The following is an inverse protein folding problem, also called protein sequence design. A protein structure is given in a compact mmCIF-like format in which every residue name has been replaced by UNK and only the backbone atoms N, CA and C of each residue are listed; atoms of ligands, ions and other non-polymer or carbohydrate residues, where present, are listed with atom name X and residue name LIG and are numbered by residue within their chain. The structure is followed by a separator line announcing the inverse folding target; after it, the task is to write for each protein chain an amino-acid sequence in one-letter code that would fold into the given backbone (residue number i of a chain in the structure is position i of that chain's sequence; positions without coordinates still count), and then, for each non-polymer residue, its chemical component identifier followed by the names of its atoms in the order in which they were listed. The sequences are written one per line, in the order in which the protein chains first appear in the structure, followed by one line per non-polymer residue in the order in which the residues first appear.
data_IF_944661314092
#
_entry.id   IF_944661314092
#
_cell.length_a   1.000
_cell.length_b   1.000
_cell.length_c   1.000
_cell.angle_alpha   90.00
_cell.angle_beta   90.00
_cell.angle_gamma   90.00
#
_symmetry.space_group_name_H-M   'P 1'
#
loop_
_entity.id
_entity.type
_entity.pdbx_description
1 polymer ?
#
# COMPACT_ATOMS: atom_id res chain seq x y z
N UNK A 1 -33.17 -2.87 23.96
CA UNK A 1 -31.86 -3.78 23.18
C UNK A 1 -31.22 -4.30 24.38
N UNK A 2 -30.45 -5.33 24.05
CA UNK A 2 -29.94 -6.18 24.44
C UNK A 2 -28.28 -5.41 24.32
N UNK A 3 -27.44 -5.18 25.09
CA UNK A 3 -26.26 -4.17 25.44
C UNK A 3 -25.31 -5.31 24.77
N UNK A 4 -25.23 -4.84 23.32
CA UNK A 4 -23.62 -5.86 22.52
C UNK A 4 -22.84 -5.73 24.07
N UNK A 5 -22.43 -7.18 24.22
CA UNK A 5 -21.19 -7.26 25.09
C UNK A 5 -19.57 -6.50 24.79
N UNK A 6 -19.18 -5.65 25.61
CA UNK A 6 -18.02 -5.39 25.61
C UNK A 6 -17.00 -6.54 24.68
N UNK A 7 -16.08 -6.32 24.32
CA UNK A 7 -14.83 -7.18 23.73
C UNK A 7 -13.98 -7.49 24.49
N UNK A 8 -13.48 -8.46 24.46
CA UNK A 8 -12.43 -8.82 25.74
C UNK A 8 -11.78 -8.44 25.79
N UNK A 9 -11.25 -7.66 26.98
CA UNK A 9 -9.78 -7.16 27.25
C UNK A 9 -8.43 -8.09 26.61
N UNK A 10 -7.74 -7.43 25.81
CA UNK A 10 -6.41 -7.77 25.56
C UNK A 10 -5.66 -9.19 26.32
N UNK A 11 -5.81 -8.61 27.73
CA UNK A 11 -5.17 -9.98 28.31
C UNK A 11 -6.29 -11.23 28.83
N UNK A 12 -7.43 -11.24 28.59
CA UNK A 12 -8.05 -12.25 28.46
C UNK A 12 -8.26 -13.30 27.48
N UNK A 13 -7.66 -12.97 26.35
CA UNK A 13 -7.72 -14.26 25.38
C UNK A 13 -6.64 -15.21 25.36
N UNK A 14 -6.82 -16.45 24.79
CA UNK A 14 -5.94 -17.51 25.40
C UNK A 14 -4.48 -17.63 24.16
N UNK A 15 -3.52 -17.41 24.61
CA UNK A 15 -2.09 -16.98 23.63
C UNK A 15 -1.85 -18.17 23.40
N UNK A 16 -2.85 -19.40 23.71
CA UNK A 16 -1.81 -20.82 22.69
C UNK A 16 -3.38 -21.45 22.75
N UNK A 17 -3.39 -22.50 21.50
CA UNK A 17 -4.71 -22.93 20.99
C UNK A 17 -3.97 -24.29 20.03
N UNK A 18 -4.66 -25.38 20.78
CA UNK A 18 -3.88 -27.01 20.26
C UNK A 18 -4.20 -26.89 18.87
N UNK A 19 -5.07 -26.44 17.85
CA UNK A 19 -5.05 -26.49 16.73
C UNK A 19 -4.97 -25.21 16.10
N UNK A 20 -5.35 -24.60 14.74
CA UNK A 20 -5.72 -23.83 14.07
C UNK A 20 -7.28 -23.83 14.59
N UNK A 21 -8.18 -25.07 14.18
CA UNK A 21 -9.54 -24.95 14.48
C UNK A 21 -10.03 -24.98 15.72
N UNK A 22 -9.46 -24.57 16.45
CA UNK A 22 -9.53 -23.97 18.34
C UNK A 22 -9.43 -22.26 18.19
N UNK A 23 -8.62 -22.04 17.44
CA UNK A 23 -8.38 -20.57 17.12
C UNK A 23 -9.58 -19.94 16.48
N UNK A 24 -9.44 -20.74 15.46
CA UNK A 24 -10.81 -19.86 14.67
C UNK A 24 -12.04 -20.13 15.46
N UNK A 25 -12.72 -21.09 16.04
CA UNK A 25 -13.80 -21.56 16.80
C UNK A 25 -13.83 -20.13 17.82
N UNK A 26 -12.67 -20.23 18.83
CA UNK A 26 -12.77 -18.74 19.90
C UNK A 26 -13.14 -17.62 18.90
N UNK A 27 -12.34 -17.11 17.82
CA UNK A 27 -12.14 -16.59 17.49
C UNK A 27 -13.75 -15.70 16.44
N UNK A 28 -14.79 -17.13 16.13
CA UNK A 28 -15.83 -16.95 15.42
C UNK A 28 -17.08 -16.44 16.84
N UNK A 29 -16.54 -16.81 18.29
CA UNK A 29 -17.04 -16.75 19.14
C UNK A 29 -17.12 -15.56 19.64
N UNK A 30 -15.96 -15.04 19.80
CA UNK A 30 -15.55 -13.55 20.60
C UNK A 30 -16.01 -12.26 19.66
N UNK A 31 -15.77 -12.83 18.36
CA UNK A 31 -15.94 -11.65 17.50
C UNK A 31 -16.90 -12.40 16.33
N UNK A 32 -18.26 -12.26 16.70
CA UNK A 32 -19.51 -12.80 15.89
C UNK A 32 -19.79 -11.74 14.49
N UNK A 33 -19.23 -10.82 14.62
CA UNK A 33 -19.25 -9.68 13.54
C UNK A 33 -17.99 -9.72 12.35
N UNK A 34 -17.32 -10.60 13.04
CA UNK A 34 -15.75 -10.42 11.61
C UNK A 34 -16.41 -11.80 10.98
N UNK A 35 -16.36 -10.70 9.70
CA UNK A 35 -16.47 -11.86 8.40
C UNK A 35 -15.45 -12.44 7.70
N UNK A 36 -15.45 -13.54 7.01
CA UNK A 36 -14.34 -14.01 5.90
C UNK A 36 -13.43 -15.14 7.00
N UNK A 37 -12.70 -15.86 6.20
CA UNK A 37 -12.07 -16.88 6.32
C UNK A 37 -10.41 -16.51 7.43
N UNK A 38 -10.17 -17.30 7.90
CA UNK A 38 -9.27 -16.89 8.91
C UNK A 38 -7.45 -16.83 7.48
N UNK A 39 -6.86 -15.91 7.69
CA UNK A 39 -5.66 -15.57 7.28
C UNK A 39 -4.91 -17.09 6.72
N UNK A 40 -4.40 -17.40 5.60
CA UNK A 40 -3.25 -18.34 5.67
C UNK A 40 -2.22 -18.18 6.35
N UNK A 41 -1.86 -17.00 6.66
CA UNK A 41 -0.86 -16.51 7.18
C UNK A 41 -0.32 -16.96 8.05
N UNK A 42 0.71 -17.86 8.56
CA UNK A 42 1.07 -18.32 9.86
C UNK A 42 1.66 -17.04 10.70
N UNK A 43 0.69 -17.11 12.19
CA UNK A 43 1.10 -15.72 12.97
C UNK A 43 2.85 -16.55 13.82
N UNK A 44 3.22 -15.96 14.54
CA UNK A 44 4.09 -15.85 15.55
C UNK A 44 5.72 -15.64 15.22
N UNK A 45 6.17 -15.79 16.12
CA UNK A 45 8.10 -15.75 15.81
C UNK A 45 8.83 -16.61 15.42
N UNK A 46 8.30 -17.93 15.44
CA UNK A 46 8.81 -19.30 14.25
C UNK A 46 8.49 -19.05 13.33
N UNK A 47 7.01 -18.46 12.70
CA UNK A 47 6.97 -18.13 11.39
C UNK A 47 7.89 -17.00 10.56
N UNK A 48 7.75 -16.71 11.37
CA UNK A 48 8.51 -15.11 11.20
C UNK A 48 10.19 -15.39 10.96
N UNK A 49 10.80 -16.07 12.07
CA UNK A 49 12.55 -16.64 11.68
C UNK A 49 12.38 -17.50 10.34
N UNK A 50 11.74 -18.25 10.23
CA UNK A 50 11.29 -18.98 8.79
C UNK A 50 11.35 -18.41 7.63
N UNK A 51 10.62 -17.60 7.46
CA UNK A 51 10.51 -16.25 6.98
C UNK A 51 11.41 -15.73 6.51
N UNK A 52 12.29 -15.03 7.62
CA UNK A 52 13.85 -14.23 8.07
C UNK A 52 14.39 -15.29 7.28
N UNK A 53 14.75 -16.63 7.76
CA UNK A 53 15.81 -17.21 7.22
C UNK A 53 15.68 -17.60 5.35
N UNK A 54 14.60 -17.09 4.79
CA UNK A 54 14.15 -17.21 3.79
C UNK A 54 14.76 -16.45 2.32
N UNK A 55 15.05 -15.02 3.13
CA UNK A 55 15.43 -13.83 2.78
C UNK A 55 16.06 -13.84 1.75
N UNK A 56 16.46 -13.02 0.67
CA UNK A 56 17.10 -13.38 -0.68
C UNK A 56 17.50 -12.26 -1.24
N UNK A 57 18.44 -10.93 -0.20
CA UNK A 57 18.45 -9.21 -0.91
C UNK A 57 18.70 -9.32 -1.99
N UNK A 58 19.51 -10.12 -3.07
CA UNK A 58 19.91 -9.77 -4.52
C UNK A 58 18.77 -9.99 -5.01
N UNK A 59 18.30 -11.33 -5.10
CA UNK A 59 17.03 -11.50 -6.02
C UNK A 59 15.81 -10.70 -5.69
N UNK A 60 15.75 -10.23 -4.44
CA UNK A 60 14.96 -9.23 -4.43
C UNK A 60 14.98 -8.12 -5.28
N UNK A 61 16.34 -7.49 -4.92
CA UNK A 61 16.25 -6.23 -5.77
C UNK A 61 16.27 -6.27 -7.29
N UNK A 62 16.16 -7.54 -7.98
CA UNK A 62 16.13 -8.08 -9.40
C UNK A 62 14.89 -8.33 -9.67
N UNK A 63 13.82 -9.10 -8.94
CA UNK A 63 12.67 -9.18 -9.48
C UNK A 63 11.40 -8.48 -8.32
N UNK A 64 11.70 -7.74 -7.48
CA UNK A 64 10.72 -7.30 -6.76
C UNK A 64 9.28 -6.51 -6.64
N UNK A 65 9.70 -6.43 -8.32
CA UNK A 65 8.30 -5.64 -9.16
C UNK A 65 7.41 -7.17 -9.55
N UNK A 66 8.00 -7.88 -10.12
CA UNK A 66 7.05 -9.24 -10.40
C UNK A 66 6.45 -9.77 -8.93
N UNK A 67 5.26 -9.98 -9.44
CA UNK A 67 4.08 -10.80 -8.29
C UNK A 67 4.95 -11.99 -7.80
N UNK A 68 5.63 -13.07 -8.97
CA UNK A 68 5.99 -14.16 -8.65
C UNK A 68 7.70 -13.87 -8.08
N UNK A 69 7.74 -12.40 -7.54
CA UNK A 69 9.15 -12.40 -7.55
C UNK A 69 9.56 -12.51 -6.23
N UNK A 70 11.11 -12.18 -5.60
CA UNK A 70 11.41 -13.07 -4.24
C UNK A 70 11.10 -12.17 -3.47
N UNK A 71 9.98 -11.31 -3.12
CA UNK A 71 9.50 -10.87 -1.80
C UNK A 71 9.67 -11.27 -0.76
N UNK A 72 9.67 -10.61 0.40
CA UNK A 72 9.85 -10.90 2.02
C UNK A 72 8.89 -11.67 2.72
N UNK A 73 7.89 -11.17 2.46
CA UNK A 73 6.54 -11.37 2.84
C UNK A 73 6.81 -11.11 4.67
N UNK A 74 7.55 -10.30 4.87
CA UNK A 74 7.78 -9.83 6.27
C UNK A 74 6.93 -8.86 7.39
N UNK A 75 6.48 -8.05 6.10
CA UNK A 75 5.58 -7.06 6.56
C UNK A 75 4.20 -7.14 7.94
N UNK A 76 3.45 -8.45 7.71
CA UNK A 76 2.98 -8.78 8.89
C UNK A 76 3.53 -9.03 10.16
N UNK A 77 4.60 -9.66 9.80
CA UNK A 77 5.85 -9.70 11.75
C UNK A 77 6.49 -8.50 12.20
N UNK A 78 6.51 -7.65 11.05
CA UNK A 78 7.31 -6.39 11.56
C UNK A 78 6.13 -6.09 12.08
N UNK A 79 5.13 -5.25 11.29
CA UNK A 79 3.61 -4.43 11.89
C UNK A 79 3.64 -4.78 12.98
N UNK A 80 3.22 -5.93 13.28
CA UNK A 80 2.90 -6.56 15.10
C UNK A 80 4.01 -6.94 15.75
N UNK A 81 5.35 -6.16 15.34
CA UNK A 81 6.30 -6.00 16.39
C UNK A 81 6.94 -7.54 16.88
N UNK A 82 6.66 -8.64 15.79
CA UNK A 82 7.70 -10.09 16.07
C UNK A 82 8.68 -9.89 15.40
N UNK A 83 8.95 -8.78 14.82
CA UNK A 83 10.34 -8.73 13.91
C UNK A 83 10.45 -7.26 14.32
N UNK A 84 11.54 -6.88 14.19
CA UNK A 84 11.86 -5.83 14.53
C UNK A 84 12.88 -5.04 12.92
N UNK A 85 13.11 -3.69 12.62
CA UNK A 85 13.58 -3.32 11.41
C UNK A 85 14.71 -3.83 11.55
N UNK A 86 15.53 -3.91 12.91
CA UNK A 86 16.82 -3.63 13.39
C UNK A 86 17.55 -5.50 12.91
N UNK A 87 16.52 -6.60 13.01
CA UNK A 87 16.34 -7.75 13.00
C UNK A 87 16.31 -8.05 11.73
N UNK A 88 15.70 -7.80 10.99
CA UNK A 88 15.83 -7.78 9.38
C UNK A 88 16.57 -7.18 8.52
N UNK A 89 17.19 -5.61 8.97
CA UNK A 89 18.53 -5.12 8.94
C UNK A 89 19.73 -6.06 8.82
N UNK A 90 19.59 -6.88 9.68
CA UNK A 90 21.20 -8.08 10.28
C UNK A 90 21.30 -9.14 9.16
N UNK A 91 19.74 -9.43 9.23
CA UNK A 91 19.63 -10.82 8.40
C UNK A 91 20.04 -10.15 6.93
N UNK A 92 19.69 -9.06 6.67
CA UNK A 92 20.41 -9.15 5.41
C UNK A 92 21.70 -8.63 5.02
N UNK A 93 22.35 -8.17 5.96
CA UNK A 93 24.14 -7.95 6.03
C UNK A 93 24.86 -9.29 6.16
N UNK A 94 24.06 -10.19 6.70
CA UNK A 94 24.48 -11.70 7.20
C UNK A 94 24.21 -12.21 5.37
N UNK A 95 23.34 -11.92 4.46
CA UNK A 95 23.19 -12.35 3.08
C UNK A 95 24.18 -12.12 2.01
N UNK A 96 24.22 -10.87 2.56
CA UNK A 96 25.08 -10.10 1.10
C UNK A 96 26.86 -10.08 0.90
N UNK A 97 27.19 -10.20 -0.20
CA UNK A 97 28.51 -9.95 -0.13
C UNK A 97 29.35 -8.62 -0.30
N UNK A 98 28.08 -7.78 -1.38
CA UNK A 98 28.57 -6.12 -1.42
C UNK A 98 27.33 -5.17 -0.83
N UNK A 99 27.44 -4.33 -0.46
CA UNK A 99 26.37 -3.51 -0.10
C UNK A 99 25.29 -3.11 -1.01
N UNK A 100 25.62 -3.17 -2.61
CA UNK A 100 24.50 -2.73 -3.51
C UNK A 100 23.50 -4.26 -3.46
N UNK A 101 24.06 -5.28 -3.26
CA UNK A 101 23.15 -6.51 -3.38
C UNK A 101 21.76 -6.32 -1.95
N UNK A 102 22.25 -5.93 -1.23
CA UNK A 102 20.93 -5.24 0.07
C UNK A 102 20.38 -3.83 -0.24
N UNK A 103 20.91 -2.89 -0.83
CA UNK A 103 20.29 -1.81 -1.11
C UNK A 103 18.97 -1.83 -1.02
N UNK A 104 18.76 -2.49 -2.39
CA UNK A 104 16.92 -2.01 -2.54
C UNK A 104 16.23 -2.40 -1.30
N UNK A 105 16.75 -3.46 -0.53
CA UNK A 105 16.17 -4.01 0.28
C UNK A 105 16.38 -3.07 1.87
N UNK A 106 16.97 -2.86 1.83
CA UNK A 106 17.06 -1.63 2.95
C UNK A 106 16.82 -0.53 2.76
N UNK A 107 16.80 0.15 1.04
CA UNK A 107 15.69 1.15 1.21
C UNK A 107 14.26 1.10 1.58
N UNK A 108 13.70 -0.12 1.09
CA UNK A 108 12.46 -0.68 1.67
C UNK A 108 12.10 -0.35 3.11
N UNK A 109 13.26 -1.05 4.17
CA UNK A 109 13.18 -0.72 5.46
C UNK A 109 13.46 0.65 6.09
N UNK A 110 14.34 1.63 5.24
CA UNK A 110 14.12 2.89 5.52
C UNK A 110 12.93 3.06 5.13
N UNK A 111 11.90 3.38 4.20
CA UNK A 111 11.25 3.73 3.47
C UNK A 111 9.71 3.61 4.74
N UNK A 112 9.78 2.59 5.61
CA UNK A 112 8.97 2.36 6.61
C UNK A 112 9.61 3.07 7.48
N UNK A 113 10.55 3.45 8.04
CA UNK A 113 11.02 4.11 9.59
C UNK A 113 10.44 5.92 8.88
N UNK A 114 10.57 6.04 7.69
CA UNK A 114 10.52 7.29 7.16
C UNK A 114 9.19 7.23 7.17
N UNK A 115 8.10 6.40 6.66
CA UNK A 115 6.43 6.81 7.32
C UNK A 115 6.19 7.30 8.40
N UNK A 116 6.76 6.12 9.10
CA UNK A 116 6.73 6.29 10.81
C UNK A 116 7.00 7.64 11.28
N UNK A 117 8.25 8.06 10.76
CA UNK A 117 8.70 9.17 11.77
C UNK A 117 7.78 10.61 10.55
N UNK A 118 7.16 10.73 9.61
CA UNK A 118 6.07 11.43 9.04
C UNK A 118 5.16 11.17 9.98
N UNK A 119 4.56 10.58 10.26
CA UNK A 119 3.14 9.91 10.99
C UNK A 119 3.31 10.85 12.81
N UNK A 120 4.83 10.51 12.86
CA UNK A 120 5.10 11.46 14.44
C UNK A 120 5.01 13.33 14.16
N UNK A 121 5.15 13.24 12.88
CA UNK A 121 5.54 15.17 12.74
C UNK A 121 4.05 15.02 12.21
N UNK A 122 3.14 14.89 11.86
CA UNK A 122 1.60 14.80 11.06
C UNK A 122 0.58 14.27 11.88
N UNK A 123 0.89 13.95 12.73
CA UNK A 123 0.11 13.37 13.79
C UNK A 123 -1.39 12.71 13.16
N UNK A 124 -2.66 13.57 13.36
CA UNK A 124 -4.07 13.10 12.94
C UNK A 124 -4.00 13.65 11.97
N UNK A 125 -3.13 14.80 11.05
CA UNK A 125 -3.10 15.25 9.49
C UNK A 125 -2.64 14.39 8.33
N UNK A 126 -1.86 12.95 8.84
CA UNK A 126 -2.17 11.52 8.20
C UNK A 126 -3.28 10.93 7.10
N UNK A 127 -4.41 11.38 8.02
CA UNK A 127 -5.73 11.61 7.81
C UNK A 127 -6.26 11.88 6.09
N UNK A 128 -5.60 13.44 6.14
CA UNK A 128 -6.05 14.69 5.07
C UNK A 128 -4.99 14.63 4.18
N UNK A 129 -5.68 15.31 2.79
CA UNK A 129 -4.68 16.05 2.01
C UNK A 129 -3.75 16.59 2.57
N UNK A 130 -2.50 16.01 1.94
CA UNK A 130 -1.28 16.70 2.48
C UNK A 130 -1.21 17.77 1.25
N UNK A 131 -1.89 17.53 0.54
CA UNK A 131 -1.33 18.84 -1.33
C UNK A 131 -2.49 18.36 -1.49
N UNK A 132 -2.64 19.71 -2.17
CA UNK A 132 -3.50 19.79 -3.52
C UNK A 132 -3.31 18.75 -4.76
N UNK A 133 -4.88 17.39 -5.33
CA UNK A 133 -4.02 16.53 -6.15
C UNK A 133 -3.53 17.36 -7.27
N UNK A 134 -2.42 16.57 -7.94
CA UNK A 134 -1.82 17.09 -9.03
C UNK A 134 -2.22 16.11 -10.48
N UNK A 135 -3.85 16.20 -10.01
CA UNK A 135 -4.29 15.60 -11.89
C UNK A 135 -4.97 16.66 -12.41
N UNK A 136 -4.94 17.55 -12.19
CA UNK A 136 -6.30 18.92 -12.68
C UNK A 136 -7.45 18.20 -12.31
N UNK A 137 -8.19 17.92 -11.55
CA UNK A 137 -9.54 17.25 -11.15
C UNK A 137 -9.33 17.94 -9.39
N UNK A 138 -10.20 18.34 -9.11
CA UNK A 138 -10.90 18.86 -7.95
C UNK A 138 -10.96 17.74 -7.26
N UNK A 139 -10.56 17.72 -5.81
CA UNK A 139 -11.06 16.98 -4.72
C UNK A 139 -12.17 16.55 -4.52
N UNK A 140 -13.01 17.61 -4.71
CA UNK A 140 -14.45 17.59 -4.49
C UNK A 140 -15.13 16.35 -5.76
N UNK A 141 -14.66 16.23 -6.70
CA UNK A 141 -14.94 15.63 -8.01
C UNK A 141 -15.18 13.80 -7.60
N UNK A 142 -14.30 13.26 -6.37
CA UNK A 142 -13.65 12.18 -6.05
C UNK A 142 -14.88 11.49 -5.19
N UNK A 143 -15.20 10.56 -5.86
CA UNK A 143 -16.44 9.45 -4.64
C UNK A 143 -15.50 9.46 -3.35
N UNK A 144 -16.34 9.57 -2.33
CA UNK A 144 -16.38 9.66 -1.30
C UNK A 144 -16.32 7.88 0.06
N UNK A 145 -16.80 7.02 -0.88
CA UNK A 145 -17.42 5.64 -0.61
C UNK A 145 -16.98 4.77 -1.69
N UNK A 146 -16.27 3.26 -1.30
CA UNK A 146 -15.47 2.59 -2.35
C UNK A 146 -17.21 2.10 -3.31
N UNK A 147 -17.11 2.26 -4.23
CA UNK A 147 -17.62 1.06 -5.03
C UNK A 147 -18.31 -0.18 -4.79
N UNK A 148 -19.63 -0.78 -4.66
CA UNK A 148 -20.05 -1.93 -4.15
C UNK A 148 -19.58 -2.95 -5.28
N UNK A 149 -19.39 -2.85 -6.46
CA UNK A 149 -18.41 -3.59 -7.59
C UNK A 149 -17.22 -4.24 -7.12
N UNK A 150 -16.36 -3.12 -6.41
CA UNK A 150 -14.84 -3.33 -6.18
C UNK A 150 -14.72 -3.79 -4.99
N UNK A 151 -16.11 -3.80 -3.92
CA UNK A 151 -16.03 -4.43 -2.10
C UNK A 151 -16.72 -6.24 -2.58
N UNK A 152 -17.39 -6.01 -3.88
CA UNK A 152 -17.15 -7.73 -3.83
C UNK A 152 -16.44 -8.20 -5.12
N UNK A 153 -15.74 -7.62 -6.37
CA UNK A 153 -14.81 -7.93 -6.58
C UNK A 153 -15.83 -8.71 -8.38
N UNK A 154 -16.60 -7.51 -8.28
CA UNK A 154 -17.51 -7.76 -9.83
C UNK A 154 -17.02 -6.96 -10.93
N UNK A 155 -16.07 -6.19 -10.88
CA UNK A 155 -15.71 -5.21 -11.56
C UNK A 155 -15.48 -5.86 -13.19
N UNK A 156 -15.38 -6.78 -13.45
CA UNK A 156 -15.08 -7.35 -14.36
C UNK A 156 -13.86 -6.85 -15.13
N UNK A 157 -13.03 -6.87 -14.07
CA UNK A 157 -11.35 -6.23 -14.84
C UNK A 157 -10.75 -7.78 -13.71
N UNK A 158 -10.25 -8.79 -14.29
CA UNK A 158 -9.50 -9.99 -13.46
C UNK A 158 -8.38 -10.09 -12.72
N UNK A 159 -7.75 -8.55 -13.02
CA UNK A 159 -6.77 -8.37 -12.32
C UNK A 159 -7.23 -7.78 -11.14
N UNK A 160 -8.18 -6.92 -10.96
CA UNK A 160 -8.68 -6.03 -9.94
C UNK A 160 -9.56 -6.64 -8.94
N UNK A 161 -10.11 -7.95 -9.77
CA UNK A 161 -11.46 -8.20 -8.87
C UNK A 161 -10.07 -9.89 -8.41
N UNK A 162 -9.09 -10.37 -8.98
CA UNK A 162 -8.05 -10.72 -8.38
C UNK A 162 -7.30 -10.59 -7.26
N UNK A 163 -7.34 -8.90 -7.36
CA UNK A 163 -6.50 -8.50 -6.49
C UNK A 163 -7.29 -8.47 -5.07
N UNK A 164 -8.35 -7.79 -5.21
CA UNK A 164 -8.80 -8.55 -4.18
C UNK A 164 -9.61 -9.24 -2.99
N UNK A 165 -9.88 -10.55 -4.40
CA UNK A 165 -10.11 -11.24 -3.69
C UNK A 165 -8.43 -12.10 -3.03
N UNK A 166 -7.33 -11.51 -3.19
CA UNK A 166 -6.10 -11.95 -2.90
C UNK A 166 -6.02 -11.55 -1.18
N UNK A 167 -6.82 -10.10 -1.39
CA UNK A 167 -6.36 -9.17 -0.34
C UNK A 167 -7.53 -9.47 0.56
N UNK A 168 -8.59 -9.85 0.32
CA UNK A 168 -10.04 -10.50 1.64
C UNK A 168 -9.46 -11.74 1.93
N UNK A 169 -9.18 -12.85 1.32
CA UNK A 169 -8.88 -13.85 1.60
C UNK A 169 -7.35 -14.51 2.64
N UNK A 170 -6.52 -13.76 2.50
CA UNK A 170 -5.35 -13.86 2.77
C UNK A 170 -4.83 -12.36 4.44
N UNK A 171 -5.28 -11.26 3.82
CA UNK A 171 -4.93 -9.91 4.20
C UNK A 171 -3.83 -9.57 4.20
N UNK A 172 -3.31 -10.02 2.65
CA UNK A 172 -1.94 -9.51 2.34
C UNK A 172 -1.87 -9.59 0.77
N UNK A 173 -1.43 -8.41 -0.03
CA UNK A 173 -1.41 -7.84 -1.01
C UNK A 173 0.14 -7.68 -1.24
N UNK A 174 0.66 -8.33 -2.47
CA UNK A 174 1.76 -7.32 -3.18
C UNK A 174 1.96 -6.33 -3.28
N UNK A 175 3.61 -6.06 -3.35
CA UNK A 175 3.17 -3.40 -3.13
C UNK A 175 2.71 -3.48 -4.14
N UNK A 176 3.52 -4.14 -5.47
CA UNK A 176 3.10 -3.92 -7.24
C UNK A 176 1.47 -3.61 -7.25
N UNK A 177 0.48 -4.91 -6.69
CA UNK A 177 -0.90 -5.05 -6.53
C UNK A 177 -1.44 -3.67 -6.12
N UNK A 178 -0.88 -3.64 -4.65
CA UNK A 178 -1.48 -2.72 -4.05
C UNK A 178 -1.26 -1.28 -4.90
N UNK A 179 -0.26 -0.73 -5.55
CA UNK A 179 -0.24 0.60 -5.86
C UNK A 179 -1.29 0.63 -7.54
N UNK A 180 -0.86 -0.70 -8.19
CA UNK A 180 -2.45 -0.76 -9.38
C UNK A 180 -3.40 -0.21 -9.04
N UNK A 181 -3.77 -1.09 -7.51
CA UNK A 181 -5.35 -1.19 -7.38
C UNK A 181 -5.68 0.46 -6.30
N UNK A 182 -4.48 1.07 -6.28
CA UNK A 182 -4.39 2.27 -5.63
C UNK A 182 -4.54 3.14 -6.92
N UNK A 183 -3.71 3.43 -7.83
CA UNK A 183 -3.93 3.70 -9.12
C UNK A 183 -5.51 4.13 -9.72
N UNK A 184 -5.76 2.69 -9.78
CA UNK A 184 -6.93 2.31 -10.94
C UNK A 184 -7.90 2.88 -10.21
N UNK A 185 -8.11 2.68 -8.59
CA UNK A 185 -9.51 3.25 -7.73
C UNK A 185 -9.36 4.60 -8.07
N UNK A 186 -7.78 5.78 -7.62
CA UNK A 186 -8.09 6.87 -7.83
C UNK A 186 -8.34 7.56 -8.66
N UNK A 187 -7.72 7.02 -9.87
CA UNK A 187 -7.56 7.79 -11.19
C UNK A 187 -8.47 7.84 -12.10
N UNK A 188 -9.21 6.03 -12.50
CA UNK A 188 -10.20 5.77 -13.29
C UNK A 188 -11.45 5.78 -12.88
N UNK A 189 -11.55 5.22 -11.41
CA UNK A 189 -12.60 5.31 -11.03
C UNK A 189 -13.06 6.38 -9.78
N UNK A 190 -12.05 7.40 -9.90
CA UNK A 190 -12.40 8.99 -9.30
C UNK A 190 -12.84 8.24 -7.72
N UNK A 191 -12.30 7.38 -7.32
CA UNK A 191 -12.46 7.15 -5.84
C UNK A 191 -11.19 8.15 -5.03
N UNK A 192 -11.46 9.15 -3.57
CA UNK A 192 -10.63 9.84 -2.83
C UNK A 192 -9.80 8.45 -2.47
N UNK A 193 -8.80 8.61 -1.92
CA UNK A 193 -7.91 7.49 -1.74
C UNK A 193 -7.82 7.41 -0.55
N UNK A 194 -8.69 8.01 0.70
CA UNK A 194 -8.70 7.82 1.86
C UNK A 194 -9.61 6.81 2.20
N UNK A 195 -11.22 6.32 1.02
CA UNK A 195 -11.96 5.39 0.86
C UNK A 195 -11.00 3.92 0.85
N UNK A 196 -10.11 4.04 -0.58
CA UNK A 196 -9.08 2.80 -0.67
C UNK A 196 -8.67 2.53 0.44
N UNK A 197 -7.39 3.23 0.72
CA UNK A 197 -6.85 3.29 2.18
C UNK A 197 -7.84 2.48 3.62
N UNK A 198 -8.81 2.91 4.28
CA UNK A 198 -9.75 2.81 4.86
C UNK A 198 -9.81 1.33 4.54
N UNK A 199 -10.47 1.14 3.47
CA UNK A 199 -10.58 0.08 3.07
C UNK A 199 -9.52 -1.22 2.89
N UNK A 200 -8.34 -0.93 2.58
CA UNK A 200 -6.93 -1.04 2.66
C UNK A 200 -6.39 -2.15 4.43
N UNK A 201 -6.89 -1.15 5.05
CA UNK A 201 -6.64 -1.16 6.77
C UNK A 201 -7.88 -2.36 7.31
N UNK A 202 -8.74 -2.07 7.08
CA UNK A 202 -9.67 -3.23 7.45
C UNK A 202 -9.20 -4.69 7.09
N UNK A 203 -8.62 -4.85 5.95
CA UNK A 203 -8.01 -6.56 5.18
C UNK A 203 -6.92 -6.55 5.53
N UNK A 204 -5.99 -5.70 5.51
CA UNK A 204 -4.18 -5.69 5.88
C UNK A 204 -4.17 -6.31 6.76
N UNK A 205 -3.42 -7.62 6.92
CA UNK A 205 -2.76 -7.96 8.52
C UNK A 205 -1.49 -7.19 8.24
N UNK A 206 -0.96 -6.44 7.44
CA UNK A 206 0.32 -5.63 7.78
C UNK A 206 -0.57 -4.29 7.84
N UNK A 207 -1.51 -3.93 7.57
CA UNK A 207 -1.88 -2.41 8.11
C UNK A 207 -1.64 -1.64 8.80
N UNK A 208 -0.74 -0.61 8.60
CA UNK A 208 -0.15 0.30 9.11
C UNK A 208 -0.42 2.00 8.64
N UNK A 209 -1.32 2.46 9.26
CA UNK A 209 -1.51 3.98 9.09
C UNK A 209 -0.48 4.71 8.25
N UNK A 210 0.73 4.79 8.98
CA UNK A 210 1.18 5.80 8.26
C UNK A 210 1.75 5.45 7.02
N UNK A 211 2.31 3.63 6.76
CA UNK A 211 2.73 3.62 5.41
C UNK A 211 1.70 3.60 4.25
N UNK A 212 0.03 3.49 4.43
CA UNK A 212 -0.74 2.99 4.16
C UNK A 212 -1.25 4.10 3.65
N UNK A 213 -1.51 5.26 4.53
CA UNK A 213 -2.11 6.32 4.02
C UNK A 213 -1.44 7.16 2.99
N UNK A 214 -0.18 7.47 3.92
CA UNK A 214 1.02 8.21 2.95
C UNK A 214 1.37 7.74 1.48
N UNK A 215 1.43 6.22 1.59
CA UNK A 215 1.21 5.98 -0.02
C UNK A 215 0.14 5.99 -0.81
N UNK A 216 -1.10 5.96 -0.51
CA UNK A 216 -1.94 6.18 -1.03
C UNK A 216 -1.89 7.59 -1.52
N UNK A 217 -1.63 8.55 -0.51
CA UNK A 217 -1.62 9.70 -1.01
C UNK A 217 -0.41 10.10 -2.10
N UNK A 218 0.45 9.64 -1.69
CA UNK A 218 1.55 9.39 -2.69
C UNK A 218 1.03 9.21 -4.52
N UNK A 219 0.28 7.86 -4.64
CA UNK A 219 -0.51 7.59 -5.54
C UNK A 219 -1.38 8.44 -6.55
N UNK A 220 -2.11 8.93 -5.02
CA UNK A 220 -2.95 10.13 -5.71
C UNK A 220 -2.51 11.48 -6.00
N UNK A 221 -1.22 11.43 -5.78
CA UNK A 221 -0.04 12.51 -5.91
C UNK A 221 -0.61 13.56 -4.93
N UNK A 222 -1.21 13.95 -3.71
CA UNK A 222 -1.35 14.88 -2.67
C UNK A 222 -0.43 14.49 -1.78
N UNK A 223 0.70 13.88 -1.69
CA UNK A 223 1.77 13.79 -1.65
C UNK A 223 2.92 13.26 -2.78
N UNK A 224 3.30 13.53 -3.17
CA UNK A 224 3.81 13.57 -4.40
C UNK A 224 3.87 14.33 -5.50
N UNK A 225 5.20 14.61 -6.31
CA UNK A 225 5.13 15.67 -7.49
C UNK A 225 4.25 15.14 -8.65
N UNK A 226 3.74 14.11 -8.67
CA UNK A 226 3.24 13.72 -9.25
C UNK A 226 2.17 12.63 -9.41
N UNK A 227 0.83 12.04 -10.02
CA UNK A 227 0.45 11.05 -9.86
C UNK A 227 1.21 9.97 -10.84
N UNK A 228 0.77 8.89 -9.81
CA UNK A 228 1.34 7.22 -10.29
C UNK A 228 0.37 6.63 -11.16
N UNK A 229 0.40 6.14 -12.12
CA UNK A 229 -0.58 5.64 -12.89
C UNK A 229 0.14 4.52 -13.32
N UNK A 230 -0.01 3.62 -14.56
CA UNK A 230 0.14 2.11 -14.80
C UNK A 230 0.07 2.00 -15.99
N UNK A 231 0.30 1.13 -17.39
CA UNK A 231 -0.51 0.93 -18.36
C UNK A 231 -0.55 -0.80 -18.55
N UNK A 232 -1.64 -1.27 -19.60
CA UNK A 232 -1.55 -2.27 -20.11
C UNK A 232 -0.55 -3.63 -19.64
N UNK A 233 0.70 -2.86 -20.76
CA UNK A 233 1.87 -4.03 -20.62
C UNK A 233 2.53 -3.89 -19.09
N UNK A 234 2.21 -2.46 -18.38
CA UNK A 234 3.22 -3.05 -17.16
C UNK A 234 2.82 -3.86 -16.03
N UNK A 235 1.35 -4.21 -16.21
CA UNK A 235 0.61 -4.99 -15.82
C UNK A 235 1.00 -6.51 -16.22
N UNK A 236 0.70 -6.69 -17.54
CA UNK A 236 1.40 -7.74 -17.92
C UNK A 236 2.70 -8.82 -17.68
N UNK A 237 3.62 -7.01 -17.84
CA UNK A 237 5.19 -7.17 -17.51
C UNK A 237 5.22 -8.00 -16.54
N UNK A 238 4.68 -7.86 -15.16
CA UNK A 238 5.01 -7.84 -13.68
C UNK A 238 4.01 -9.00 -13.09
N UNK A 239 2.95 -8.77 -13.62
CA UNK A 239 2.35 -10.34 -13.37
C UNK A 239 2.12 -11.37 -14.18
N UNK A 240 3.13 -11.38 -14.96
CA UNK A 240 3.16 -12.70 -16.11
C UNK A 240 2.28 -13.50 -17.11
N UNK A 241 1.64 -11.79 -17.41
CA UNK A 241 0.48 -12.23 -18.31
C UNK A 241 -0.92 -12.69 -17.58
N UNK A 242 -0.55 -13.08 -16.28
CA UNK A 242 -1.56 -13.95 -14.98
C UNK A 242 -3.24 -13.18 -15.40
N UNK A 243 -3.08 -12.12 -15.53
CA UNK A 243 -4.70 -11.60 -15.61
C UNK A 243 -5.10 -11.31 -16.80
N UNK A 244 -4.35 -11.17 -17.95
CA UNK A 244 -4.65 -10.50 -19.15
C UNK A 244 -5.14 -11.63 -19.95
N UNK A 245 -4.71 -13.11 -19.70
CA UNK A 245 -5.20 -14.05 -20.69
C UNK A 245 -6.50 -14.58 -20.33
N UNK A 246 -7.58 -14.67 -21.03
CA UNK A 246 -9.00 -14.88 -20.39
C UNK A 246 -9.79 -13.62 -20.12
N UNK A 247 -9.47 -12.30 -19.89
CA UNK A 247 -9.65 -11.11 -19.02
C UNK A 247 -11.10 -11.10 -20.21
N UNK A 248 -12.14 -10.62 -19.26
CA UNK A 248 -13.45 -10.55 -19.97
C UNK A 248 -13.38 -9.12 -20.54
N UNK A 249 -12.81 -7.85 -20.05
CA UNK A 249 -12.57 -6.56 -20.46
C UNK A 249 -11.13 -6.69 -21.68
N UNK A 250 -10.24 -7.65 -22.05
CA UNK A 250 -9.26 -7.85 -23.17
C UNK A 250 -9.61 -6.94 -24.02
N UNK A 251 -10.63 -6.90 -24.95
CA UNK A 251 -10.94 -5.75 -25.71
C UNK A 251 -10.81 -4.25 -25.56
N UNK A 252 -11.47 -4.08 -24.17
CA UNK A 252 -11.47 -2.91 -23.64
C UNK A 252 -10.90 -2.54 -22.57
N UNK A 253 -9.91 -3.13 -22.54
CA UNK A 253 -9.40 -2.75 -21.12
C UNK A 253 -8.63 -1.29 -21.29
N UNK A 254 -9.00 -0.68 -20.19
CA UNK A 254 -9.19 0.35 -19.55
C UNK A 254 -7.63 1.43 -19.34
N UNK A 255 -7.04 -0.13 -19.29
CA UNK A 255 -5.00 0.07 -19.00
C UNK A 255 -4.07 0.13 -20.24
N UNK A 256 -5.10 -0.04 -21.76
CA UNK A 256 -4.38 0.10 -23.05
C UNK A 256 -4.26 1.55 -23.07
N UNK A 257 -2.53 1.37 -23.56
CA UNK A 257 -2.30 2.75 -24.50
C UNK A 257 -0.93 2.77 -24.06
N UNK A 258 -0.35 3.98 -24.53
CA UNK A 258 1.14 4.40 -24.08
C UNK A 258 0.43 5.30 -22.66
N UNK A 259 1.80 5.79 -21.76
CA UNK A 259 1.64 6.28 -20.73
C UNK A 259 0.78 7.96 -21.45
N UNK A 260 1.82 8.30 -22.16
CA UNK A 260 1.12 9.43 -22.94
C UNK A 260 -0.07 9.57 -23.15
N UNK A 261 -1.16 8.52 -23.58
CA UNK A 261 -1.96 8.78 -23.89
C UNK A 261 -3.30 8.29 -22.63
N UNK A 262 -2.82 7.80 -22.02
CA UNK A 262 -3.28 7.34 -20.37
C UNK A 262 -3.41 8.41 -19.71
N UNK A 263 -2.12 9.57 -19.76
CA UNK A 263 -2.17 10.80 -18.94
C UNK A 263 -2.95 11.84 -19.83
N UNK A 264 -2.85 11.75 -21.23
CA UNK A 264 -3.77 12.77 -21.66
C UNK A 264 -5.29 12.53 -21.20
N UNK A 265 -5.61 11.17 -21.17
CA UNK A 265 -7.03 10.12 -20.66
C UNK A 265 -7.08 10.58 -19.40
N UNK A 266 -6.20 10.88 -18.31
CA UNK A 266 -6.88 10.45 -16.63
C UNK A 266 -6.75 11.83 -16.19
N UNK A 267 -6.07 12.63 -16.91
CA UNK A 267 -5.57 13.68 -16.18
C UNK A 267 -5.84 15.36 -17.01
N UNK A 268 -6.28 16.61 -16.43
CA UNK A 268 -7.05 17.71 -17.15
C UNK A 268 -5.43 18.43 -16.59
N UNK A 269 -5.20 19.11 -17.92
CA UNK A 269 -3.84 20.20 -17.68
C UNK A 269 -3.98 20.99 -16.12
N UNK A 270 -3.23 20.91 -15.92
CA UNK A 270 -2.97 21.86 -15.28
C UNK A 270 -2.81 23.32 -14.67
N UNK A 271 -3.48 23.98 -14.61
CA UNK A 271 -3.32 25.39 -14.81
C UNK A 271 -1.75 25.79 -14.39
N UNK A 272 -1.57 26.55 -15.03
CA UNK A 272 -0.17 27.51 -15.71
C UNK A 272 0.15 28.17 -13.90
N UNK A 273 1.04 27.74 -13.41
CA UNK A 273 1.22 28.60 -12.49
C UNK A 273 1.32 30.06 -12.90
N UNK A 274 0.32 30.80 -12.41
CA UNK A 274 0.99 32.07 -12.63
C UNK A 274 2.30 32.58 -11.38
N UNK A 275 3.39 32.39 -11.92
CA UNK A 275 4.59 33.09 -11.09
C UNK A 275 3.90 34.39 -10.46
N UNK A 276 3.25 34.38 -9.49
CA UNK A 276 3.09 35.43 -7.92
C UNK A 276 4.49 36.10 -8.18
N UNK A 277 4.64 37.14 -9.10
CA UNK A 277 5.79 38.21 -9.11
C UNK A 277 6.65 38.22 -7.79
N UNK A 278 7.86 37.83 -7.45
CA UNK A 278 8.58 38.25 -6.17
C UNK A 278 8.55 39.72 -6.17
N UNK A 279 7.50 39.65 -4.84
CA UNK A 279 7.58 41.58 -4.08
C UNK A 279 8.38 40.59 -2.95
N UNK A 280 9.57 40.99 -2.93
CA UNK A 280 10.64 41.44 -2.04
C UNK A 280 10.07 42.44 -1.03
N UNK A 281 9.34 42.04 -0.11
CA UNK A 281 9.05 42.87 1.29
C UNK A 281 9.95 42.50 2.18
N UNK A 282 10.93 43.04 2.48
CA UNK A 282 11.83 42.18 3.61
C UNK A 282 11.03 42.40 4.67
N UNK A 283 10.87 40.96 5.99
CA UNK A 283 10.81 41.64 7.38
C UNK A 283 11.17 40.51 8.14
N UNK A 284 11.99 41.08 8.96
CA UNK A 284 13.08 40.15 9.91
C UNK A 284 12.51 39.08 10.70
N UNK A 285 12.90 38.07 10.67
CA UNK A 285 12.88 37.43 12.07
C UNK A 285 11.79 36.33 12.47
N UNK A 286 12.24 35.16 12.38
CA UNK A 286 12.53 33.89 12.86
C UNK A 286 12.10 32.55 12.55
N UNK A 287 13.24 32.08 12.55
CA UNK A 287 13.11 30.88 11.70
C UNK A 287 12.19 29.83 11.68
N UNK A 288 11.41 28.84 11.14
CA UNK A 288 11.15 27.67 10.97
C UNK A 288 11.78 26.69 9.47
N UNK A 289 13.25 26.33 9.69
CA UNK A 289 13.33 25.27 8.41
C UNK A 289 12.42 24.35 8.46
N UNK A 290 11.87 24.12 7.26
CA UNK A 290 10.92 23.09 6.41
C UNK A 290 12.11 22.28 5.67
N UNK A 291 12.01 21.19 5.92
CA UNK A 291 13.11 20.16 5.19
C UNK A 291 12.22 19.91 4.21
N UNK A 292 12.66 21.01 3.08
CA UNK A 292 11.98 20.48 1.65
C UNK A 292 13.24 19.17 1.10
N UNK A 293 12.66 17.79 1.51
CA UNK A 293 13.17 16.60 1.31
C UNK A 293 13.67 16.44 -0.40
N UNK A 294 14.33 16.95 -1.43
CA UNK A 294 14.24 16.68 -2.95
C UNK A 294 14.59 15.31 -1.99
N UNK A 295 13.64 14.46 -3.11
CA UNK A 295 13.53 13.26 -3.58
C UNK A 295 14.06 12.57 -4.69
N UNK A 296 14.84 12.44 -4.63
CA UNK A 296 16.04 11.54 -5.91
C UNK A 296 14.93 10.99 -6.85
N UNK A 297 14.80 11.22 -8.36
CA UNK A 297 14.04 10.33 -9.34
C UNK A 297 14.64 9.40 -9.43
N UNK A 298 13.74 8.12 -9.62
CA UNK A 298 14.27 6.74 -10.04
C UNK A 298 14.61 7.06 -11.79
N UNK A 299 15.75 6.91 -11.90
CA UNK A 299 15.95 6.37 -13.07
C UNK A 299 15.56 5.05 -13.89
N UNK A 300 14.39 5.49 -14.94
CA UNK A 300 14.32 4.60 -16.04
C UNK A 300 14.23 3.67 -16.16
#
# INVERSE_FOLDING_TARGET
MPSTPSPPSPGDLPRQFASRDALEALLTEEFPTAEGPLSPIPGGRQAAEAKLARVQPSRYAKTRNHLKGAVTGLSPYIRHGVLTLSEVKQAVFQRIRTRDEGSKLINELGWRDFWQRMWLDLGDDIHDDQEAFKTGHDASSYARELPEDVREGRTGLACMDGFRNELVTTGWLHNHARMWMAAWLVHWRRVHWKAGADWFLEHLLDGDPASNHLSWQWVASSFSHKPYFFNRGNLERYSDGRYCDGCPSTTHCPFEGSYDQLENQLFAPMPAIRDVGSGRTRRDGRGRSGASAALARPKR
#
